data_IF_028010817530
#
_entry.id   IF_028010817530
#
_cell.length_a   1.000
_cell.length_b   1.000
_cell.length_c   1.000
_cell.angle_alpha   90.00
_cell.angle_beta   90.00
_cell.angle_gamma   90.00
#
_symmetry.space_group_name_H-M   'P 1'
#
loop_
_entity.id
_entity.type
_entity.pdbx_description
1 polymer ?
#
# COMPACT_ATOMS: atom_id res chain seq x y z
N UNK A 1 -5.78 -11.54 3.12
CA UNK A 1 -4.20 -12.65 3.47
C UNK A 1 -5.35 -13.82 2.30
N UNK A 2 -5.82 -14.24 3.12
CA UNK A 2 -6.38 -15.57 2.56
C UNK A 2 -7.26 -15.59 1.19
N UNK A 3 -7.86 -14.32 1.04
CA UNK A 3 -9.14 -13.88 0.09
C UNK A 3 -8.15 -13.64 -1.30
N UNK A 4 -7.14 -13.23 -1.34
CA UNK A 4 -6.02 -12.75 -2.52
C UNK A 4 -4.93 -13.35 -1.94
N UNK A 5 -3.92 -12.30 -1.34
CA UNK A 5 -2.56 -12.70 -0.93
C UNK A 5 -1.62 -13.50 -1.25
N UNK A 6 -2.60 -14.40 -0.72
CA UNK A 6 -1.51 -16.13 -0.07
C UNK A 6 -1.76 -16.67 -1.63
N UNK A 7 -2.56 -16.64 -2.41
CA UNK A 7 -2.31 -16.80 -4.03
C UNK A 7 -1.02 -15.93 -5.08
N UNK A 8 -0.83 -14.86 -4.45
CA UNK A 8 0.11 -14.04 -4.83
C UNK A 8 1.59 -14.18 -4.20
N UNK A 9 1.44 -14.43 -3.03
CA UNK A 9 3.01 -14.96 -2.03
C UNK A 9 2.94 -16.90 -2.65
N UNK A 10 2.01 -17.34 -2.93
CA UNK A 10 2.14 -18.98 -3.30
C UNK A 10 2.60 -18.99 -4.21
N UNK A 11 2.51 -18.20 -5.85
CA UNK A 11 2.87 -18.40 -6.88
C UNK A 11 3.32 -17.30 -6.97
N UNK A 12 4.40 -16.88 -6.58
CA UNK A 12 4.85 -15.66 -6.19
C UNK A 12 5.34 -14.62 -7.33
N UNK A 13 3.65 -14.22 -7.55
CA UNK A 13 3.12 -13.19 -8.65
C UNK A 13 3.77 -11.65 -8.77
N UNK A 14 4.68 -11.39 -9.23
CA UNK A 14 5.48 -10.04 -9.46
C UNK A 14 5.27 -10.11 -11.15
N UNK A 15 4.37 -8.11 -11.40
CA UNK A 15 4.72 -7.72 -12.44
C UNK A 15 5.86 -8.20 -13.02
N UNK A 16 6.38 -7.98 -14.35
CA UNK A 16 7.60 -8.08 -15.28
C UNK A 16 8.62 -8.44 -14.08
N UNK A 17 8.48 -9.66 -13.32
CA UNK A 17 9.56 -10.47 -13.01
C UNK A 17 9.64 -9.92 -11.55
N UNK A 18 9.70 -8.03 -11.29
CA UNK A 18 10.14 -7.12 -10.12
C UNK A 18 8.73 -6.84 -8.81
N UNK A 19 7.68 -6.43 -9.81
CA UNK A 19 7.04 -5.70 -8.88
C UNK A 19 6.03 -6.45 -8.25
N UNK A 20 5.71 -6.90 -6.90
CA UNK A 20 4.63 -7.05 -6.50
C UNK A 20 3.50 -6.20 -6.56
N UNK A 21 2.21 -6.75 -7.21
CA UNK A 21 1.05 -6.49 -7.67
C UNK A 21 -0.01 -6.13 -6.40
N UNK A 22 0.57 -6.63 -4.91
CA UNK A 22 -0.60 -6.84 -3.76
C UNK A 22 -1.35 -5.11 -3.73
N UNK A 23 -0.57 -4.62 -3.87
CA UNK A 23 -1.49 -2.78 -3.38
C UNK A 23 -2.46 -3.05 -4.40
N UNK A 24 -2.36 -3.23 -6.09
CA UNK A 24 -4.04 -3.03 -6.40
C UNK A 24 -4.78 -4.05 -5.86
N UNK A 25 -4.63 -5.40 -5.58
CA UNK A 25 -5.30 -6.15 -4.86
C UNK A 25 -5.87 -5.69 -3.17
N UNK A 26 -5.13 -5.34 -2.43
CA UNK A 26 -5.47 -4.44 -1.30
C UNK A 26 -6.33 -3.35 -1.33
N UNK A 27 -5.92 -2.69 -2.32
CA UNK A 27 -7.08 -1.49 -2.36
C UNK A 27 -8.19 -1.63 -2.55
N UNK A 28 -8.77 -3.17 -3.48
CA UNK A 28 -9.81 -3.06 -3.61
C UNK A 28 -10.58 -4.13 -2.69
N UNK A 29 -10.11 -5.03 -1.55
CA UNK A 29 -10.51 -5.48 -0.15
C UNK A 29 -10.42 -4.13 0.55
N UNK A 30 -10.02 -2.68 0.51
CA UNK A 30 -9.82 -1.47 1.62
C UNK A 30 -11.35 -1.28 0.74
N UNK A 31 -11.51 -1.28 -0.49
CA UNK A 31 -12.94 -0.58 -0.68
C UNK A 31 -14.03 -1.27 -0.58
N UNK A 32 -13.91 -2.73 -0.64
CA UNK A 32 -15.03 -3.61 -0.27
C UNK A 32 -15.69 -3.51 1.36
N UNK A 33 -14.36 -3.07 2.23
CA UNK A 33 -14.82 -2.81 3.13
C UNK A 33 -15.67 -1.49 3.95
N UNK A 34 -14.55 -0.46 3.02
CA UNK A 34 -15.77 1.01 3.17
C UNK A 34 -16.71 0.81 2.28
N UNK A 35 -17.32 0.06 1.35
CA UNK A 35 -18.73 0.37 1.21
C UNK A 35 -19.47 -0.87 1.46
N UNK A 36 -18.68 -2.15 1.94
CA UNK A 36 -20.08 -2.33 3.41
C UNK A 36 -20.28 -1.52 4.54
N UNK A 37 -19.33 -0.72 4.95
CA UNK A 37 -19.30 -0.18 6.30
C UNK A 37 -20.25 1.41 5.83
N UNK A 38 -20.14 1.44 4.89
CA UNK A 38 -21.19 2.68 4.10
C UNK A 38 -22.59 2.14 4.47
N UNK A 39 -23.18 1.03 4.04
CA UNK A 39 -24.47 0.49 3.65
C UNK A 39 -24.37 0.17 5.29
N UNK A 40 -23.86 -0.43 6.01
CA UNK A 40 -24.26 -0.65 7.40
C UNK A 40 -24.43 0.51 8.49
N UNK A 41 -23.83 1.08 7.83
CA UNK A 41 -24.03 3.09 8.97
C UNK A 41 -25.29 3.63 8.15
N UNK A 42 -25.62 3.50 6.91
CA UNK A 42 -26.50 4.04 5.98
C UNK A 42 -25.79 5.49 5.57
N UNK A 43 -24.88 5.45 5.33
CA UNK A 43 -23.76 6.47 4.98
C UNK A 43 -24.60 7.22 3.59
N UNK A 44 -24.60 8.78 3.30
CA UNK A 44 -25.09 9.20 2.01
C UNK A 44 -24.02 9.31 1.20
N UNK A 45 -22.63 9.52 1.89
CA UNK A 45 -21.46 9.77 0.87
C UNK A 45 -20.54 8.66 1.43
N UNK A 46 -19.50 8.64 0.61
CA UNK A 46 -18.44 8.15 0.64
C UNK A 46 -17.12 9.30 -0.28
N UNK A 47 -16.53 9.50 0.81
CA UNK A 47 -15.39 10.51 -0.31
C UNK A 47 -13.76 9.93 -0.28
N UNK A 48 -13.15 10.33 -1.14
CA UNK A 48 -11.97 9.01 -0.80
C UNK A 48 -10.88 10.69 -1.97
N UNK A 49 -9.53 10.35 -1.73
CA UNK A 49 -8.38 11.62 -2.55
C UNK A 49 -7.77 10.99 -3.37
N UNK A 50 -8.43 10.05 -3.93
CA UNK A 50 -7.98 9.59 -5.07
C UNK A 50 -7.13 9.99 -6.38
N UNK A 51 -6.06 10.28 -6.81
CA UNK A 51 -5.91 11.73 -8.22
C UNK A 51 -6.79 10.76 -9.51
N UNK A 52 -6.42 11.93 -9.99
CA UNK A 52 -7.03 11.39 -11.49
C UNK A 52 -5.95 11.11 -12.31
N UNK A 53 -4.63 10.93 -11.98
CA UNK A 53 -3.27 10.41 -12.75
C UNK A 53 -3.30 8.98 -12.23
N UNK A 54 -3.80 8.22 -10.91
CA UNK A 54 -3.79 7.20 -10.46
C UNK A 54 -4.75 6.37 -11.04
N UNK A 55 -3.86 4.64 -10.57
CA UNK A 55 -5.22 3.30 -10.99
C UNK A 55 -6.45 3.25 -9.78
N UNK A 56 -5.89 4.36 -8.37
CA UNK A 56 -6.84 3.67 -7.11
C UNK A 56 -8.18 4.23 -7.46
N UNK A 57 -8.63 5.45 -7.81
CA UNK A 57 -9.38 5.96 -8.41
C UNK A 57 -10.26 5.16 -8.81
N UNK A 58 -10.27 4.35 -10.02
CA UNK A 58 -11.08 2.98 -10.42
C UNK A 58 -11.17 2.13 -9.24
N UNK A 59 -10.18 1.82 -8.86
CA UNK A 59 -10.45 0.57 -8.02
C UNK A 59 -11.48 0.91 -7.11
N UNK A 60 -11.21 2.11 -6.50
CA UNK A 60 -12.26 2.49 -5.20
C UNK A 60 -13.55 2.97 -6.04
N UNK A 61 -13.95 3.90 -7.09
CA UNK A 61 -15.08 3.90 -8.04
C UNK A 61 -15.79 2.53 -8.05
N UNK A 62 -15.55 1.97 -8.63
CA UNK A 62 -15.73 0.71 -9.65
C UNK A 62 -16.36 -0.08 -8.25
N UNK A 63 -15.82 0.00 -6.81
CA UNK A 63 -16.43 -0.48 -5.82
C UNK A 63 -17.11 -0.22 -5.42
N UNK A 64 -17.16 1.05 -4.70
CA UNK A 64 -18.47 1.92 -4.85
C UNK A 64 -19.50 1.76 -5.34
N UNK A 65 -19.47 1.73 -6.58
CA UNK A 65 -20.67 2.29 -7.62
C UNK A 65 -21.13 0.66 -8.11
N UNK A 66 -20.48 -0.71 -7.37
CA UNK A 66 -21.13 -2.10 -7.49
C UNK A 66 -21.72 -2.45 -5.98
N UNK A 67 -21.23 -1.97 -5.15
CA UNK A 67 -21.52 -2.38 -3.85
C UNK A 67 -22.17 -1.65 -2.78
N UNK A 68 -22.53 -0.02 -3.18
CA UNK A 68 -22.81 0.70 -2.83
C UNK A 68 -23.38 1.94 -3.84
N UNK A 69 -24.62 1.19 -4.08
CA UNK A 69 -24.80 1.88 -5.70
C UNK A 69 -25.29 3.33 -5.49
N UNK A 70 -26.37 3.42 -4.34
CA UNK A 70 -26.75 4.38 -3.46
C UNK A 70 -26.33 5.28 -3.19
N UNK A 71 -24.92 5.49 -2.52
CA UNK A 71 -23.74 6.04 -2.15
C UNK A 71 -23.43 7.41 -2.98
N UNK A 72 -23.15 8.18 -2.53
CA UNK A 72 -22.78 9.53 -3.60
C UNK A 72 -20.98 9.31 -3.14
N UNK A 73 -20.12 9.79 -4.39
CA UNK A 73 -18.50 9.66 -4.25
C UNK A 73 -17.83 10.45 -4.51
N UNK A 74 -17.82 11.62 -3.51
CA UNK A 74 -16.85 12.44 -3.28
C UNK A 74 -15.27 12.11 -3.24
N UNK A 75 -14.72 13.45 -4.46
CA UNK A 75 -13.39 12.79 -4.79
C UNK A 75 -12.94 14.37 -5.23
N UNK A 76 -12.77 15.19 -4.00
CA UNK A 76 -12.75 16.66 -3.77
C UNK A 76 -11.20 16.89 -4.81
N UNK A 77 -9.93 15.76 -4.26
CA UNK A 77 -9.10 16.19 -4.85
C UNK A 77 -8.71 16.07 -6.68
N UNK A 78 -9.79 15.37 -7.27
CA UNK A 78 -9.77 15.16 -8.41
C UNK A 78 -10.73 16.13 -9.45
N UNK A 79 -11.63 16.51 -8.37
CA UNK A 79 -13.08 17.80 -8.82
C UNK A 79 -12.14 19.03 -8.58
N UNK A 80 -11.11 19.45 -7.82
CA UNK A 80 -10.90 20.36 -7.64
C UNK A 80 -9.47 20.74 -8.60
N UNK A 81 -8.94 19.45 -8.65
CA UNK A 81 -7.31 19.19 -9.67
C UNK A 81 -6.62 20.33 -9.21
N UNK A 82 -6.16 20.08 -7.76
CA UNK A 82 -5.44 20.71 -7.17
C UNK A 82 -3.79 20.44 -7.34
N UNK A 83 -3.21 21.11 -7.74
CA UNK A 83 -1.48 20.90 -7.33
C UNK A 83 -1.19 20.31 -6.39
N UNK A 84 -0.01 19.57 -5.57
CA UNK A 84 0.39 19.61 -3.80
C UNK A 84 0.55 21.17 -3.81
N UNK A 85 1.25 21.87 -4.50
CA UNK A 85 1.19 23.09 -3.41
C UNK A 85 0.29 23.63 -2.89
N UNK A 86 -1.20 23.61 -3.68
CA UNK A 86 -2.55 24.08 -3.42
C UNK A 86 -2.89 23.88 -2.38
N UNK A 87 -2.69 22.18 -2.33
CA UNK A 87 -3.09 21.54 -1.32
C UNK A 87 -2.54 21.79 0.17
N UNK A 88 -1.02 21.77 0.12
CA UNK A 88 -0.46 22.20 0.99
C UNK A 88 -0.79 23.57 1.71
N UNK A 89 -0.97 25.02 0.88
CA UNK A 89 -1.20 25.97 1.07
C UNK A 89 -2.57 26.26 1.91
N UNK A 90 -3.25 25.56 1.17
CA UNK A 90 -4.86 25.48 1.83
C UNK A 90 -5.00 24.57 3.35
N UNK A 91 -4.14 23.80 3.45
CA UNK A 91 -3.89 22.88 4.78
C UNK A 91 -3.40 23.59 5.89
N UNK A 92 -2.07 24.86 5.42
CA UNK A 92 -1.07 25.81 6.26
C UNK A 92 -2.52 27.23 6.55
N UNK A 93 -3.65 27.30 6.09
CA UNK A 93 -4.47 28.40 5.72
C UNK A 93 -5.40 28.43 7.31
N UNK A 94 -5.65 26.75 6.92
CA UNK A 94 -6.68 26.16 7.52
C UNK A 94 -6.19 25.85 9.00
N UNK A 95 -5.24 26.09 9.57
CA UNK A 95 -3.98 25.88 10.68
C UNK A 95 -3.61 24.15 11.03
N UNK A 96 -3.51 23.57 9.71
CA UNK A 96 -2.98 22.11 9.16
C UNK A 96 -1.39 22.15 9.11
N UNK A 97 -0.65 22.11 10.03
CA UNK A 97 0.77 22.30 10.25
C UNK A 97 1.37 20.88 10.27
N UNK A 98 2.09 20.37 8.90
CA UNK A 98 2.59 19.11 9.12
C UNK A 98 3.83 19.64 8.63
N UNK A 99 4.48 18.33 7.89
CA UNK A 99 5.90 18.29 7.77
C UNK A 99 6.05 17.51 6.48
N UNK A 100 5.68 18.70 5.55
CA UNK A 100 5.29 18.22 3.71
C UNK A 100 6.54 17.95 2.90
N UNK A 101 7.96 17.88 3.36
CA UNK A 101 8.92 17.65 3.11
C UNK A 101 9.05 15.64 2.98
N UNK A 102 8.21 15.13 3.83
CA UNK A 102 8.10 14.01 3.21
C UNK A 102 6.95 13.65 2.21
N UNK A 103 6.51 14.33 1.60
CA UNK A 103 5.91 14.27 0.40
C UNK A 103 6.32 14.37 -0.81
N UNK A 104 7.92 14.36 -1.06
CA UNK A 104 8.71 14.09 -2.33
C UNK A 104 8.87 12.75 -3.09
N UNK A 105 8.33 11.61 -1.76
CA UNK A 105 7.70 10.30 -2.42
C UNK A 105 6.60 9.58 -2.26
N UNK A 106 6.04 9.04 -2.87
CA UNK A 106 4.66 8.10 -2.42
C UNK A 106 5.13 6.62 -2.21
N UNK A 107 4.15 6.57 -0.78
CA UNK A 107 4.52 5.10 -0.52
C UNK A 107 3.41 3.72 -0.45
N UNK A 108 4.01 2.80 -1.15
CA UNK A 108 2.57 1.84 -0.85
C UNK A 108 3.42 1.02 -0.04
N UNK A 109 3.15 0.67 1.26
CA UNK A 109 3.62 -0.62 2.14
C UNK A 109 2.41 -1.04 2.66
N UNK A 110 2.57 -3.19 1.69
CA UNK A 110 1.88 -4.18 1.69
C UNK A 110 2.96 -5.21 2.10
N UNK A 111 1.96 -6.11 3.27
CA UNK A 111 2.75 -7.29 3.45
C UNK A 111 3.43 -8.09 2.71
N UNK A 112 3.70 -8.68 0.74
CA UNK A 112 3.62 -8.49 0.17
C UNK A 112 4.93 -8.04 -0.32
N UNK A 113 5.02 -6.48 0.21
CA UNK A 113 6.31 -5.80 -0.30
C UNK A 113 6.22 -4.25 -0.01
N UNK A 114 6.24 -3.59 -0.65
CA UNK A 114 6.82 -2.19 -0.52
C UNK A 114 7.36 -1.27 -1.85
N UNK A 115 6.32 -0.51 -2.44
CA UNK A 115 7.09 0.18 -3.63
C UNK A 115 7.11 1.54 -2.97
N UNK A 116 7.73 2.31 -3.78
CA UNK A 116 8.27 3.51 -3.55
C UNK A 116 8.60 4.56 -4.60
N UNK A 117 7.31 5.69 -5.09
CA UNK A 117 7.50 6.01 -6.37
C UNK A 117 7.62 7.69 -6.32
N UNK A 118 8.32 8.96 -7.29
CA UNK A 118 8.44 10.17 -7.06
C UNK A 118 9.87 10.58 -6.72
N UNK A 119 10.02 11.23 -6.72
CA UNK A 119 11.38 12.23 -6.27
C UNK A 119 12.32 12.23 -7.48
N UNK A 120 13.59 11.21 -7.09
CA UNK A 120 14.12 11.45 -8.12
C UNK A 120 13.88 10.39 -9.79
N UNK A 121 14.02 9.69 -8.82
CA UNK A 121 13.03 8.28 -10.33
C UNK A 121 11.80 8.39 -10.98
N UNK A 122 11.53 9.93 -11.03
CA UNK A 122 10.83 10.68 -12.05
C UNK A 122 11.61 10.60 -13.51
N UNK A 123 13.00 10.76 -13.56
CA UNK A 123 14.02 10.93 -14.36
C UNK A 123 14.41 9.81 -14.76
N UNK A 124 14.23 8.77 -15.28
CA UNK A 124 14.81 7.58 -15.96
C UNK A 124 16.46 7.64 -15.69
N UNK A 125 17.20 8.02 -15.85
CA UNK A 125 18.84 8.23 -15.45
C UNK A 125 18.81 8.34 -13.96
N UNK A 126 17.79 8.70 -13.19
CA UNK A 126 18.22 8.52 -11.78
C UNK A 126 17.75 7.41 -10.83
N UNK A 127 18.59 6.97 -9.81
CA UNK A 127 18.13 6.04 -9.39
C UNK A 127 17.52 6.42 -7.51
N UNK A 128 16.62 5.46 -7.14
CA UNK A 128 16.28 6.20 -5.60
C UNK A 128 17.38 6.29 -4.95
N UNK A 129 17.95 7.30 -4.02
CA UNK A 129 18.68 7.66 -3.22
C UNK A 129 18.59 6.94 -2.00
N UNK A 130 19.16 6.83 -0.95
CA UNK A 130 19.20 5.47 -0.03
C UNK A 130 18.55 6.21 1.04
N UNK A 131 18.41 7.63 1.23
CA UNK A 131 17.05 8.09 2.36
C UNK A 131 15.94 8.32 1.97
N UNK A 132 15.56 7.45 0.96
CA UNK A 132 14.18 7.55 0.52
C UNK A 132 13.88 6.16 0.80
N UNK A 133 14.57 4.82 1.36
CA UNK A 133 14.24 4.47 1.95
C UNK A 133 13.38 4.28 3.22
N UNK A 134 11.98 3.25 3.69
CA UNK A 134 11.48 3.73 5.03
C UNK A 134 12.29 3.33 5.99
N UNK A 135 12.83 2.29 5.60
CA UNK A 135 14.04 1.45 6.79
C UNK A 135 15.85 1.19 6.17
N UNK A 136 16.27 1.50 7.20
CA UNK A 136 17.99 2.05 7.05
C UNK A 136 18.41 0.33 7.66
N UNK A 137 19.13 -0.21 6.67
CA UNK A 137 19.88 -1.24 7.37
C UNK A 137 20.51 -0.88 8.42
N UNK A 138 20.45 -1.35 9.52
CA UNK A 138 20.85 -1.25 11.36
C UNK A 138 22.21 -2.04 11.28
N UNK A 139 21.82 -3.40 10.56
CA UNK A 139 22.85 -4.81 11.36
C UNK A 139 24.26 -4.59 10.54
N UNK A 140 25.28 -5.10 10.70
CA UNK A 140 26.48 -4.90 10.60
C UNK A 140 27.29 -6.70 10.22
N UNK A 141 27.29 -7.10 9.08
CA UNK A 141 27.62 -8.60 8.77
C UNK A 141 26.14 -9.50 8.12
N UNK A 142 26.38 -10.66 8.15
CA UNK A 142 25.21 -11.32 7.25
C UNK A 142 24.94 -12.10 8.62
N UNK A 143 23.81 -12.75 8.31
CA UNK A 143 23.03 -13.18 8.95
C UNK A 143 22.39 -14.39 7.98
N UNK A 144 21.95 -15.81 8.79
CA UNK A 144 21.25 -17.04 8.25
C UNK A 144 19.68 -16.93 8.32
N UNK A 145 19.09 -16.97 7.18
CA UNK A 145 17.63 -17.05 7.23
C UNK A 145 17.10 -18.41 6.86
N UNK A 146 16.57 -19.21 7.79
CA UNK A 146 15.97 -20.47 7.17
C UNK A 146 14.54 -20.54 6.99
N UNK A 147 14.11 -20.74 5.89
CA UNK A 147 12.32 -20.32 5.85
C UNK A 147 12.03 -21.69 5.76
N UNK A 148 11.02 -22.36 6.39
CA UNK A 148 10.25 -23.61 6.11
C UNK A 148 8.79 -23.75 5.78
N UNK A 149 8.70 -23.86 4.35
CA UNK A 149 7.48 -24.13 3.73
C UNK A 149 6.88 -25.58 3.39
N UNK A 150 5.25 -25.52 3.82
CA UNK A 150 4.56 -26.55 3.36
C UNK A 150 3.63 -26.08 2.50
N UNK A 151 3.32 -26.92 1.47
CA UNK A 151 2.55 -26.90 0.13
C UNK A 151 2.89 -25.26 -0.12
N UNK A 152 3.72 -24.51 -0.19
CA UNK A 152 3.91 -23.48 -0.78
C UNK A 152 3.61 -22.16 0.57
N UNK A 153 3.27 -22.91 1.53
CA UNK A 153 3.00 -21.72 2.76
C UNK A 153 3.74 -21.69 3.93
N UNK A 154 4.44 -20.60 4.16
CA UNK A 154 5.33 -20.31 5.30
C UNK A 154 4.91 -20.88 6.14
N UNK A 155 5.86 -21.53 6.83
CA UNK A 155 5.46 -22.43 8.00
C UNK A 155 6.50 -22.27 9.36
N UNK A 156 7.65 -21.81 9.16
CA UNK A 156 8.55 -21.69 9.65
C UNK A 156 9.34 -20.36 9.58
N UNK A 157 10.18 -19.94 10.61
CA UNK A 157 11.19 -18.95 10.19
C UNK A 157 12.39 -19.20 11.42
N UNK A 158 13.25 -19.96 11.01
CA UNK A 158 14.72 -20.50 11.65
C UNK A 158 13.86 -21.52 12.27
N UNK A 159 13.85 -21.17 13.48
CA UNK A 159 13.27 -22.89 14.49
C UNK A 159 11.86 -22.42 15.26
N UNK A 160 11.10 -21.09 14.59
CA UNK A 160 10.16 -20.78 15.31
C UNK A 160 8.96 -21.08 13.66
N UNK A 161 8.12 -21.85 14.79
CA UNK A 161 6.71 -22.55 13.94
C UNK A 161 5.31 -21.27 13.85
N UNK A 162 4.89 -21.13 12.99
CA UNK A 162 3.52 -20.27 12.68
C UNK A 162 2.55 -21.08 12.39
N UNK A 163 1.43 -20.94 13.21
CA UNK A 163 -0.22 -20.95 12.68
C UNK A 163 -0.86 -20.08 11.61
N UNK A 164 0.18 -18.98 12.03
CA UNK A 164 -0.44 -17.60 11.29
C UNK A 164 0.21 -17.69 10.22
N UNK A 165 0.33 -17.74 8.97
CA UNK A 165 1.52 -17.36 7.54
C UNK A 165 1.45 -15.39 7.91
N UNK A 166 0.72 -14.19 8.29
CA UNK A 166 0.70 -13.60 8.27
C UNK A 166 1.68 -13.08 9.58
N UNK A 167 1.83 -13.88 10.32
CA UNK A 167 3.03 -13.47 11.61
C UNK A 167 4.46 -14.19 11.19
N UNK A 168 4.59 -15.23 10.65
CA UNK A 168 5.87 -15.41 9.92
C UNK A 168 6.07 -14.68 8.67
N UNK A 169 5.20 -14.02 8.02
CA UNK A 169 5.85 -13.25 7.06
C UNK A 169 6.44 -11.97 7.47
N UNK A 170 5.42 -11.39 8.80
CA UNK A 170 5.91 -9.82 9.64
C UNK A 170 7.35 -10.54 9.84
N UNK A 171 7.94 -11.87 10.19
CA UNK A 171 8.79 -12.09 10.92
C UNK A 171 10.05 -12.32 9.77
N UNK A 172 9.81 -12.40 8.84
CA UNK A 172 10.66 -12.32 7.84
C UNK A 172 11.08 -10.59 7.71
N UNK A 173 10.06 -10.21 7.93
CA UNK A 173 10.28 -8.76 7.82
C UNK A 173 11.33 -8.12 8.70
N UNK A 174 10.79 -8.64 10.00
CA UNK A 174 11.38 -8.21 11.14
C UNK A 174 12.87 -8.35 11.20
N UNK A 175 13.37 -9.30 10.44
CA UNK A 175 14.48 -9.80 10.59
C UNK A 175 15.29 -9.28 9.08
N UNK A 176 15.13 -9.40 7.96
CA UNK A 176 15.54 -9.12 6.73
C UNK A 176 15.08 -7.45 6.48
N UNK A 177 14.45 -6.90 7.48
CA UNK A 177 14.46 -5.35 7.08
C UNK A 177 14.27 -4.53 8.77
N UNK A 178 15.44 -4.42 9.23
CA UNK A 178 15.39 -4.51 10.80
C UNK A 178 15.44 -2.90 11.08
#
# INVERSE_FOLDING_TARGET
>A
YEKSLKYMVFGNVLRNGTYPISVSSERIFQGLAIARYANEIGADAIAHGSTGAGNDQIRFDMTFLVLAPGVEIITLTRDMALSRQQEIDYLNEHGFAADFTKLKYSYNVGLWGTSICGGEILDSAQGLPESAYLKQVTKEGSEQLRLTFEKGELKAVNDEKFDDPIKAIQKVEEIGAP
#
